data_IF_247133169605
#
_entry.id   IF_247133169605
#
_cell.length_a   1.000
_cell.length_b   1.000
_cell.length_c   1.000
_cell.angle_alpha   90.00
_cell.angle_beta   90.00
_cell.angle_gamma   90.00
#
_symmetry.space_group_name_H-M   'P 1'
#
loop_
_entity.id
_entity.type
_entity.pdbx_description
1 polymer ?
#
# COMPACT_ATOMS: atom_id res chain seq x y z
N UNK A 1 0.26 -18.91 24.99
CA UNK A 1 1.41 -18.98 24.78
C UNK A 1 1.22 -18.44 23.32
N UNK A 2 1.15 -17.08 23.25
CA UNK A 2 1.46 -17.06 21.87
C UNK A 2 2.29 -17.12 21.03
N UNK A 3 2.60 -17.68 19.80
CA UNK A 3 3.81 -18.17 19.04
C UNK A 3 3.93 -17.00 18.42
N UNK A 4 5.41 -16.35 18.58
CA UNK A 4 5.61 -15.31 17.92
C UNK A 4 6.22 -16.25 16.32
N UNK A 5 5.96 -15.71 15.78
CA UNK A 5 6.02 -15.98 13.85
C UNK A 5 6.86 -14.54 13.93
N UNK A 6 8.16 -15.05 13.78
CA UNK A 6 9.03 -13.96 13.12
C UNK A 6 9.33 -14.19 11.85
N UNK A 7 8.52 -13.32 10.92
CA UNK A 7 8.46 -13.09 9.50
C UNK A 7 10.02 -12.48 9.17
N UNK A 8 11.06 -12.89 8.23
CA UNK A 8 12.32 -12.35 7.91
C UNK A 8 11.77 -11.32 7.14
N UNK A 9 11.73 -9.60 7.37
CA UNK A 9 11.82 -8.75 6.32
C UNK A 9 13.15 -9.22 5.32
N UNK A 10 12.81 -9.21 4.09
CA UNK A 10 13.94 -9.18 3.00
C UNK A 10 14.05 -7.82 2.31
N UNK A 11 14.92 -7.43 3.11
CA UNK A 11 15.05 -5.43 2.11
C UNK A 11 15.89 -5.81 0.57
N UNK A 12 14.84 -5.76 -0.43
CA UNK A 12 15.12 -6.11 -1.77
C UNK A 12 15.98 -4.51 -2.16
N UNK A 13 17.31 -4.45 -1.95
CA UNK A 13 17.96 -3.70 -2.68
C UNK A 13 18.48 -4.10 -3.88
N UNK A 14 17.71 -3.33 -4.87
CA UNK A 14 17.73 -3.33 -6.43
C UNK A 14 18.81 -2.46 -6.74
N UNK A 15 20.17 -3.11 -7.01
CA UNK A 15 21.42 -2.24 -7.09
C UNK A 15 20.98 -1.85 -8.63
N UNK A 16 20.76 -0.23 -9.03
CA UNK A 16 20.88 0.38 -9.80
C UNK A 16 22.27 1.22 -9.94
N UNK A 17 23.08 1.64 -11.11
CA UNK A 17 23.65 2.00 -11.39
C UNK A 17 24.33 3.40 -9.88
N UNK A 18 25.58 3.70 -9.66
CA UNK A 18 26.00 4.68 -8.77
C UNK A 18 25.77 6.22 -8.47
N UNK A 19 24.78 6.61 -7.54
CA UNK A 19 23.96 7.89 -7.46
C UNK A 19 24.95 8.94 -7.68
N UNK A 20 25.37 9.87 -7.99
CA UNK A 20 26.32 11.15 -7.93
C UNK A 20 26.14 11.85 -6.63
N UNK A 21 27.60 12.01 -6.17
CA UNK A 21 27.78 12.68 -4.92
C UNK A 21 26.21 13.83 -3.93
N UNK A 22 25.74 12.64 -3.26
CA UNK A 22 24.79 13.32 -2.28
C UNK A 22 23.15 12.86 -2.47
N UNK A 23 22.62 12.08 -3.29
CA UNK A 23 21.64 11.15 -3.72
C UNK A 23 21.02 10.36 -2.48
N UNK A 24 20.61 10.49 -1.26
CA UNK A 24 20.65 9.39 -0.65
C UNK A 24 19.47 8.19 -1.27
N UNK A 25 19.67 6.83 -1.40
CA UNK A 25 18.96 5.86 -2.09
C UNK A 25 17.93 5.87 -1.64
N UNK A 26 16.58 6.22 -2.70
CA UNK A 26 15.47 5.68 -2.61
C UNK A 26 15.36 4.74 -2.14
N UNK A 27 13.86 4.07 -1.00
CA UNK A 27 14.12 3.15 -0.75
C UNK A 27 12.32 2.60 -0.82
N UNK A 28 12.15 1.49 -1.30
CA UNK A 28 10.58 1.06 -1.51
C UNK A 28 10.33 0.64 -0.35
N UNK A 29 9.21 0.95 1.06
CA UNK A 29 9.09 0.19 2.28
C UNK A 29 7.93 -0.87 1.86
N UNK A 30 8.66 -2.18 2.36
CA UNK A 30 7.51 -3.44 2.64
C UNK A 30 7.10 -3.34 4.10
N UNK A 31 6.10 -3.35 3.94
CA UNK A 31 4.61 -3.40 5.30
C UNK A 31 4.31 -4.61 5.00
N UNK A 32 4.41 -5.78 6.38
CA UNK A 32 3.28 -7.13 5.99
C UNK A 32 2.30 -7.08 7.09
N UNK A 33 1.27 -7.43 7.26
CA UNK A 33 -0.01 -7.78 8.10
C UNK A 33 0.37 -9.39 8.18
N UNK A 34 -0.29 -10.00 9.34
CA UNK A 34 -0.49 -11.28 9.44
C UNK A 34 -1.94 -11.98 8.78
N UNK A 35 -2.20 -12.90 9.19
CA UNK A 35 -3.41 -13.79 8.88
C UNK A 35 -4.88 -13.08 9.67
N UNK A 36 -4.86 -12.10 10.75
CA UNK A 36 -5.61 -11.67 10.66
C UNK A 36 -6.23 -10.21 10.89
N UNK A 37 -6.82 -9.96 10.73
CA UNK A 37 -7.97 -8.46 10.23
C UNK A 37 -6.71 -6.96 10.74
N UNK A 38 -6.50 -6.59 9.81
CA UNK A 38 -5.45 -5.46 9.64
C UNK A 38 -5.76 -4.30 9.10
N UNK A 39 -5.34 -3.39 9.88
CA UNK A 39 -5.76 -1.83 9.60
C UNK A 39 -4.36 -1.14 9.75
N UNK A 40 -3.61 -0.59 8.01
CA UNK A 40 -2.41 0.04 8.09
C UNK A 40 -3.08 1.17 7.24
N UNK A 41 -2.45 1.96 8.26
CA UNK A 41 -2.51 3.85 8.04
C UNK A 41 -1.55 4.10 7.35
N UNK A 42 -1.19 4.92 6.37
CA UNK A 42 -0.19 5.44 5.93
C UNK A 42 -0.39 7.51 5.11
N UNK A 43 0.38 8.34 6.08
CA UNK A 43 0.09 9.32 6.08
C UNK A 43 1.33 10.30 5.84
N UNK A 44 1.69 11.16 5.21
CA UNK A 44 2.60 12.16 5.48
C UNK A 44 2.35 13.64 6.39
N UNK A 45 3.62 13.72 7.46
CA UNK A 45 3.06 14.53 8.54
C UNK A 45 2.64 16.14 7.61
N UNK A 46 2.30 17.12 8.59
CA UNK A 46 2.11 18.80 7.78
C UNK A 46 3.07 19.38 7.65
N UNK A 47 4.67 18.98 8.08
CA UNK A 47 5.81 19.77 7.65
C UNK A 47 6.15 19.31 6.10
N UNK A 48 5.71 17.65 5.94
CA UNK A 48 6.12 17.46 4.60
C UNK A 48 7.84 16.17 4.82
N UNK A 49 7.89 16.42 5.63
CA UNK A 49 9.35 15.50 6.25
C UNK A 49 9.21 14.04 6.55
N UNK A 50 8.12 13.50 7.49
CA UNK A 50 8.08 12.52 7.67
C UNK A 50 6.89 11.53 7.07
N UNK A 51 6.81 10.56 7.15
CA UNK A 51 5.57 9.68 7.25
C UNK A 51 5.44 8.80 8.59
N UNK A 52 4.03 8.94 8.96
CA UNK A 52 3.21 8.19 9.87
C UNK A 52 2.60 6.98 9.20
N UNK A 53 2.79 6.09 9.83
CA UNK A 53 2.44 4.64 9.39
C UNK A 53 1.46 4.16 10.65
N UNK A 54 0.34 4.38 10.69
CA UNK A 54 -0.14 3.05 12.37
C UNK A 54 -0.52 2.00 11.93
N UNK A 55 -0.72 1.41 12.69
CA UNK A 55 -0.93 -0.04 12.57
C UNK A 55 -1.95 -0.89 13.47
N UNK A 56 -3.13 -1.90 13.36
CA UNK A 56 -3.71 -2.60 14.56
C UNK A 56 -2.74 -3.82 14.99
N UNK A 57 -1.69 -3.68 14.23
CA UNK A 57 -0.91 -5.21 14.77
C UNK A 57 0.71 -4.53 15.02
N UNK A 58 2.00 -4.61 15.63
CA UNK A 58 3.15 -4.79 15.39
C UNK A 58 3.76 -4.29 14.09
N UNK A 59 4.45 -3.32 13.35
CA UNK A 59 4.97 -3.43 12.03
C UNK A 59 6.49 -3.52 12.48
N UNK A 60 7.19 -4.93 11.87
CA UNK A 60 8.50 -4.88 11.86
C UNK A 60 9.06 -4.39 10.64
N UNK A 61 9.64 -3.27 10.42
CA UNK A 61 10.96 -3.09 9.53
C UNK A 61 12.63 -3.15 9.43
N UNK A 62 12.62 -3.28 8.78
CA UNK A 62 14.62 -3.56 8.50
C UNK A 62 15.14 -2.11 7.70
N UNK A 63 15.78 -1.52 8.51
CA UNK A 63 16.07 -0.39 7.97
C UNK A 63 16.35 1.12 8.92
N UNK A 64 16.97 1.68 8.40
CA UNK A 64 17.82 2.89 9.54
C UNK A 64 16.98 4.22 9.45
N UNK A 65 15.89 3.75 8.49
CA UNK A 65 15.16 5.49 8.20
C UNK A 65 13.68 5.68 9.28
N UNK A 66 13.44 4.57 9.66
CA UNK A 66 12.33 4.95 10.43
C UNK A 66 12.82 4.97 12.03
N UNK A 67 11.87 5.07 12.61
CA UNK A 67 11.88 4.73 14.22
C UNK A 67 10.46 4.54 14.78
N UNK A 68 10.19 3.52 15.76
CA UNK A 68 9.41 3.92 16.32
C UNK A 68 8.85 4.87 17.96
N UNK A 69 7.90 5.52 17.64
CA UNK A 69 8.12 6.13 18.55
C UNK A 69 8.02 5.44 20.17
N UNK A 70 8.59 6.05 21.51
CA UNK A 70 8.86 5.22 22.56
C UNK A 70 7.35 5.25 23.31
N UNK A 71 6.96 3.90 23.45
CA UNK A 71 5.39 3.50 23.66
C UNK A 71 4.85 3.00 23.10
N UNK A 72 4.78 3.50 21.66
CA UNK A 72 3.93 2.74 20.26
C UNK A 72 4.71 2.22 19.58
N UNK A 73 4.66 0.71 19.62
CA UNK A 73 5.15 -0.39 18.78
C UNK A 73 4.46 -0.21 17.46
N UNK A 74 3.24 0.15 17.44
CA UNK A 74 2.36 -0.17 16.07
C UNK A 74 2.33 1.13 15.33
N UNK A 75 3.05 2.26 15.84
CA UNK A 75 3.42 3.48 15.13
C UNK A 75 4.83 3.41 14.14
N UNK A 76 5.12 4.06 13.17
CA UNK A 76 6.43 3.94 12.90
C UNK A 76 6.73 5.01 11.90
N UNK A 77 7.66 5.93 12.35
CA UNK A 77 8.20 7.41 11.82
C UNK A 77 9.01 7.09 10.67
N UNK A 78 8.89 7.54 9.72
CA UNK A 78 9.85 7.37 8.78
C UNK A 78 10.05 8.60 8.03
N UNK A 79 11.09 8.65 7.41
CA UNK A 79 11.72 9.78 7.05
C UNK A 79 11.76 10.39 4.96
N UNK A 80 10.96 10.62 4.83
CA UNK A 80 10.18 11.01 3.95
C UNK A 80 10.82 11.16 2.62
N UNK A 81 12.11 11.59 2.58
CA UNK A 81 13.31 11.75 1.54
C UNK A 81 13.62 10.58 0.86
N UNK A 82 13.85 9.65 2.03
CA UNK A 82 14.51 8.19 1.70
C UNK A 82 13.48 7.51 1.02
N UNK A 83 12.12 7.47 0.76
CA UNK A 83 11.27 6.87 0.49
C UNK A 83 10.55 6.88 -1.00
N UNK A 84 10.71 5.92 -1.58
CA UNK A 84 10.52 6.57 -3.46
C UNK A 84 9.02 5.41 -3.39
N UNK A 85 8.74 5.00 -2.54
CA UNK A 85 7.28 4.11 -2.86
C UNK A 85 7.22 3.10 -1.44
N UNK A 86 5.97 2.66 -1.05
CA UNK A 86 5.09 1.85 -0.43
C UNK A 86 5.12 0.72 -0.88
N UNK A 87 5.35 -0.71 -0.62
CA UNK A 87 4.51 -1.85 -0.98
C UNK A 87 3.95 -2.78 0.18
N UNK A 88 2.64 -2.74 0.11
CA UNK A 88 2.06 -2.98 1.85
C UNK A 88 1.34 -4.49 1.17
N UNK A 89 1.53 -5.54 1.97
CA UNK A 89 0.78 -6.50 1.77
C UNK A 89 -0.31 -7.04 3.29
N UNK A 90 -1.00 -7.22 2.99
CA UNK A 90 -2.23 -7.12 4.58
C UNK A 90 -2.25 -8.50 4.72
N UNK A 91 -2.23 -9.58 4.21
CA UNK A 91 -1.92 -11.20 4.22
C UNK A 91 -2.93 -12.04 4.06
N UNK A 92 -3.69 -11.95 5.48
CA UNK A 92 -5.12 -13.23 5.41
C UNK A 92 -6.38 -12.06 6.61
N UNK A 93 -7.17 -12.66 6.63
CA UNK A 93 -8.46 -11.75 7.45
C UNK A 93 -9.31 -10.69 6.50
N UNK A 94 -9.81 -10.00 6.68
CA UNK A 94 -10.66 -8.45 6.08
C UNK A 94 -9.68 -7.30 6.38
N UNK A 95 -9.12 -6.96 5.52
CA UNK A 95 -7.96 -5.81 5.88
C UNK A 95 -8.40 -4.48 5.36
N UNK A 96 -7.71 -3.42 6.05
CA UNK A 96 -7.93 -2.23 5.42
C UNK A 96 -6.35 -1.24 5.46
N UNK A 97 -6.11 -0.83 4.39
CA UNK A 97 -4.87 -0.56 4.18
C UNK A 97 -5.28 0.85 3.29
N UNK A 98 -4.89 2.12 4.00
CA UNK A 98 -5.42 3.63 3.63
C UNK A 98 -3.91 4.23 3.45
N UNK A 99 -3.85 4.81 2.44
CA UNK A 99 -2.61 5.63 1.78
C UNK A 99 -3.05 7.33 1.70
N UNK A 100 -3.10 8.17 2.52
CA UNK A 100 -3.37 9.15 2.87
C UNK A 100 -3.34 10.42 1.13
N UNK A 101 -3.83 11.30 0.78
CA UNK A 101 -3.47 11.72 -0.39
C UNK A 101 -2.82 12.53 -0.68
N UNK A 102 -2.29 13.23 0.63
CA UNK A 102 -0.98 13.60 0.61
C UNK A 102 0.91 13.19 0.11
N UNK A 103 0.90 11.67 0.27
CA UNK A 103 1.80 11.14 -0.36
C UNK A 103 2.13 10.66 -1.66
N UNK A 104 3.37 11.62 -1.70
CA UNK A 104 3.45 11.68 -3.48
C UNK A 104 4.41 10.37 -4.01
N UNK A 105 4.76 9.60 -3.22
CA UNK A 105 4.73 8.24 -3.90
C UNK A 105 4.11 7.13 -4.54
N UNK A 106 3.99 6.88 -5.08
CA UNK A 106 3.03 5.42 -5.53
C UNK A 106 3.07 4.24 -4.31
N UNK A 107 1.92 3.61 -4.48
CA UNK A 107 1.96 2.12 -3.47
C UNK A 107 1.65 1.58 -4.06
N UNK A 108 1.97 -0.20 -3.79
CA UNK A 108 1.70 -1.29 -4.63
C UNK A 108 1.11 -2.12 -3.03
N UNK A 109 -0.17 -2.33 -3.08
CA UNK A 109 -1.29 -2.64 -2.15
C UNK A 109 -1.54 -3.85 -2.30
N UNK A 110 -1.27 -4.80 -1.35
CA UNK A 110 -2.05 -6.28 -1.22
C UNK A 110 -3.05 -6.68 -0.69
N UNK A 111 -4.21 -7.10 -0.68
CA UNK A 111 -4.97 -7.60 0.48
C UNK A 111 -4.61 -8.89 0.76
N UNK A 112 -4.96 -9.61 0.05
CA UNK A 112 -4.97 -11.21 0.20
C UNK A 112 -5.46 -12.14 0.51
N UNK A 113 -6.00 -13.06 1.53
CA UNK A 113 -7.29 -13.75 1.40
C UNK A 113 -8.42 -12.83 2.51
N UNK A 114 -9.64 -13.11 2.34
CA UNK A 114 -10.63 -12.20 2.86
C UNK A 114 -11.54 -11.36 1.91
N UNK A 115 -12.07 -10.46 2.77
CA UNK A 115 -12.71 -8.93 2.09
C UNK A 115 -11.76 -7.83 2.55
N UNK A 116 -11.36 -7.42 1.43
CA UNK A 116 -10.44 -6.16 1.91
C UNK A 116 -10.66 -5.01 1.64
N UNK A 117 -10.31 -3.38 1.94
CA UNK A 117 -10.51 -2.99 1.72
C UNK A 117 -9.20 -1.62 1.44
N UNK A 118 -8.72 -2.09 -0.29
CA UNK A 118 -7.29 -0.70 -0.48
C UNK A 118 -7.45 0.58 -0.73
N UNK A 119 -7.07 1.58 -0.45
CA UNK A 119 -7.32 3.02 -1.26
C UNK A 119 -5.79 3.69 -1.07
N UNK A 120 -5.88 3.64 -2.29
CA UNK A 120 -4.48 4.53 -2.80
C UNK A 120 -4.59 5.81 -2.41
N UNK A 121 -3.35 6.63 -3.10
CA UNK A 121 -3.17 7.81 -2.36
C UNK A 121 -3.62 8.79 -3.68
N UNK A 122 -2.75 10.07 -4.13
CA UNK A 122 -2.16 11.05 -4.88
C UNK A 122 -2.00 10.54 -5.88
N UNK A 123 -1.21 9.56 -6.49
CA UNK A 123 -0.19 9.31 -7.16
C UNK A 123 -1.13 7.92 -8.58
N UNK A 124 -0.04 7.18 -9.24
CA UNK A 124 -0.46 5.98 -9.51
C UNK A 124 0.27 4.69 -8.87
N UNK A 125 -1.30 4.31 -8.64
CA UNK A 125 -0.84 3.09 -7.61
C UNK A 125 -0.99 1.71 -8.12
N UNK A 126 -0.89 0.78 -7.77
CA UNK A 126 -0.84 -0.70 -7.81
C UNK A 126 -1.63 -1.17 -6.58
N UNK A 127 -2.93 -1.53 -7.11
CA UNK A 127 -3.86 -2.28 -5.97
C UNK A 127 -4.26 -3.67 -6.55
N UNK A 128 -4.29 -4.76 -5.13
CA UNK A 128 -4.36 -6.13 -5.72
C UNK A 128 -5.41 -6.12 -4.94
N UNK A 129 -6.69 -6.68 -4.52
CA UNK A 129 -7.75 -7.85 -3.49
C UNK A 129 -7.01 -9.10 -3.49
N UNK A 130 -6.90 -9.56 -4.71
CA UNK A 130 -6.69 -11.28 -4.27
C UNK A 130 -8.08 -12.54 -4.46
N UNK A 131 -8.38 -12.60 -3.46
CA UNK A 131 -9.69 -13.59 -3.11
C UNK A 131 -10.59 -12.98 -2.13
N UNK A 132 -11.51 -13.14 -2.46
CA UNK A 132 -12.44 -12.21 -1.31
C UNK A 132 -13.14 -11.13 -2.13
N UNK A 133 -14.17 -10.56 -1.45
CA UNK A 133 -15.01 -9.51 -2.42
C UNK A 133 -14.79 -8.07 -1.62
N UNK A 134 -13.52 -7.43 -2.21
CA UNK A 134 -12.99 -6.46 -2.40
C UNK A 134 -13.16 -5.26 -2.60
N UNK A 135 -12.79 -4.06 -1.85
CA UNK A 135 -13.08 -2.69 -2.23
C UNK A 135 -11.81 -1.84 -2.74
N UNK A 136 -11.52 -1.70 -3.80
CA UNK A 136 -10.12 -1.02 -4.42
C UNK A 136 -11.13 0.38 -4.79
N UNK A 137 -10.16 1.00 -4.32
CA UNK A 137 -10.41 2.83 -5.15
C UNK A 137 -8.45 3.51 -5.16
N UNK A 138 -8.54 3.86 -6.10
CA UNK A 138 -7.27 4.51 -6.51
C UNK A 138 -7.28 5.60 -6.52
N UNK A 139 -7.96 6.65 -5.94
CA UNK A 139 -8.37 7.98 -6.36
C UNK A 139 -7.83 9.18 -7.60
N UNK A 140 -6.16 9.07 -7.47
CA UNK A 140 -6.22 10.22 -8.28
C UNK A 140 -4.92 10.05 -8.84
N UNK A 141 -3.96 9.60 -10.32
CA UNK A 141 -3.15 9.42 -10.98
C UNK A 141 -3.78 8.34 -11.84
N UNK A 142 -2.70 7.66 -12.67
CA UNK A 142 -2.83 6.50 -13.37
C UNK A 142 -2.88 4.86 -12.85
N UNK A 143 -3.78 4.62 -12.28
CA UNK A 143 -4.17 3.02 -11.01
C UNK A 143 -3.97 2.00 -11.72
N UNK A 144 -3.37 1.16 -11.21
CA UNK A 144 -3.60 -0.34 -11.78
C UNK A 144 -4.32 -0.99 -10.63
N UNK A 145 -5.44 -1.33 -11.30
CA UNK A 145 -6.67 -2.28 -9.97
C UNK A 145 -6.89 -3.62 -10.24
N UNK A 146 -6.76 -4.45 -9.54
CA UNK A 146 -6.97 -5.97 -9.97
C UNK A 146 -7.83 -6.32 -8.40
N UNK A 147 -9.31 -6.93 -8.77
CA UNK A 147 -10.07 -7.47 -7.96
C UNK A 147 -9.53 -8.52 -7.67
N UNK A 148 -10.04 -9.89 -8.63
CA UNK A 148 -9.10 -11.50 -8.32
C UNK A 148 -10.52 -11.73 -8.14
N UNK A 149 -10.27 -12.98 -7.42
CA UNK A 149 -11.63 -13.99 -7.18
C UNK A 149 -12.65 -13.53 -6.27
N UNK A 150 -13.42 -13.09 -6.42
CA UNK A 150 -15.19 -12.63 -5.66
C UNK A 150 -15.49 -11.47 -6.56
N UNK A 151 -16.71 -11.28 -5.67
CA UNK A 151 -17.79 -9.75 -6.39
C UNK A 151 -17.20 -8.26 -5.64
N UNK A 152 -16.11 -7.86 -6.47
CA UNK A 152 -15.41 -7.13 -6.27
C UNK A 152 -15.78 -5.52 -6.95
N UNK A 153 -15.70 -4.77 -6.30
CA UNK A 153 -15.56 -2.97 -6.63
C UNK A 153 -14.88 -2.28 -6.65
N UNK A 154 -14.62 -1.78 -7.99
CA UNK A 154 -12.82 -1.13 -8.27
C UNK A 154 -13.70 0.44 -8.57
N UNK A 155 -12.86 1.01 -8.33
CA UNK A 155 -13.34 2.96 -8.60
C UNK A 155 -12.08 3.05 -8.93
N UNK A 156 -11.79 3.69 -10.07
CA UNK A 156 -10.16 4.36 -10.46
C UNK A 156 -9.84 5.74 -10.18
N UNK A 157 -10.90 6.46 -10.31
CA UNK A 157 -10.92 7.62 -9.94
C UNK A 157 -10.54 9.33 -11.06
N UNK A 158 -9.27 9.76 -10.94
CA UNK A 158 -9.06 10.46 -11.47
C UNK A 158 -8.06 10.60 -11.92
N UNK A 159 -7.36 10.14 -13.66
CA UNK A 159 -6.01 9.90 -14.08
C UNK A 159 -7.01 8.73 -15.72
N UNK A 160 -5.59 8.10 -15.69
CA UNK A 160 -5.68 7.14 -16.80
C UNK A 160 -5.89 5.46 -16.05
N UNK A 161 -7.14 5.30 -15.82
CA UNK A 161 -6.88 4.07 -15.24
C UNK A 161 -6.98 2.92 -16.03
N UNK A 162 -6.71 1.32 -15.20
CA UNK A 162 -6.90 0.23 -15.76
C UNK A 162 -7.96 -0.58 -14.77
N UNK A 163 -8.64 -1.16 -14.90
CA UNK A 163 -9.37 -1.79 -13.35
C UNK A 163 -9.53 -3.22 -14.33
N UNK A 164 -9.74 -4.19 -13.53
CA UNK A 164 -9.59 -5.68 -14.06
C UNK A 164 -10.41 -6.42 -12.85
N UNK A 165 -11.66 -6.47 -12.86
CA UNK A 165 -12.56 -7.35 -11.93
C UNK A 165 -11.74 -8.68 -11.99
N UNK A 166 -11.97 -9.90 -12.79
CA UNK A 166 -11.58 -11.03 -12.21
C UNK A 166 -12.95 -12.28 -12.97
N UNK A 167 -12.78 -13.36 -12.05
CA UNK A 167 -14.14 -14.29 -11.86
C UNK A 167 -14.59 -13.60 -10.72
N UNK A 168 -15.89 -13.46 -10.74
CA UNK A 168 -17.01 -12.93 -10.37
C UNK A 168 -18.22 -11.88 -10.84
N UNK A 169 -18.69 -11.19 -9.90
CA UNK A 169 -19.99 -10.00 -10.11
C UNK A 169 -19.23 -9.06 -9.82
N UNK A 170 -18.41 -8.44 -10.67
CA UNK A 170 -17.58 -7.28 -10.33
C UNK A 170 -18.25 -5.95 -10.82
N UNK A 171 -18.33 -5.17 -9.53
CA UNK A 171 -18.48 -3.38 -10.15
C UNK A 171 -17.46 -2.52 -10.37
N UNK A 172 -17.14 -2.12 -11.78
CA UNK A 172 -16.26 -1.37 -12.25
C UNK A 172 -16.91 0.27 -12.52
N UNK A 173 -16.01 1.12 -12.06
CA UNK A 173 -15.79 2.76 -12.04
C UNK A 173 -14.98 3.40 -12.33
N UNK A 174 -14.91 3.64 -14.02
CA UNK A 174 -13.36 4.02 -14.44
C UNK A 174 -13.44 5.53 -13.64
N UNK A 175 -14.31 6.73 -13.42
CA UNK A 175 -14.16 7.83 -13.18
C UNK A 175 -13.69 8.75 -14.09
N UNK A 176 -12.91 9.86 -13.66
CA UNK A 176 -12.43 10.64 -14.63
C UNK A 176 -11.40 10.91 -15.29
N UNK A 177 -11.36 10.50 -16.12
CA UNK A 177 -10.10 10.03 -17.41
C UNK A 177 -10.37 9.80 -18.66
N UNK A 178 -9.58 10.28 -19.22
CA UNK A 178 -9.71 10.05 -21.15
C UNK A 178 -9.58 8.92 -21.50
N UNK A 179 -8.78 7.87 -20.97
CA UNK A 179 -8.57 6.35 -21.36
C UNK A 179 -8.93 5.58 -20.29
N UNK A 180 -9.89 5.43 -19.64
CA UNK A 180 -9.90 4.11 -18.44
C UNK A 180 -10.38 3.17 -18.99
N UNK A 181 -9.44 1.83 -18.64
CA UNK A 181 -10.20 0.54 -19.55
C UNK A 181 -10.66 -0.36 -18.35
N UNK A 182 -11.66 -0.75 -18.37
CA UNK A 182 -12.15 -2.05 -17.41
C UNK A 182 -12.50 -2.93 -18.30
N UNK A 183 -11.79 -4.04 -17.73
CA UNK A 183 -12.04 -5.77 -17.87
C UNK A 183 -12.71 -6.76 -16.72
#
# INVERSE_FOLDING_TARGET
MKKLFLIALTVLATQGAAPAAGAEKAINMLLAGGPEDNLISIALSPDGRTYVIDSTGPLEIGGSVCTNPPGNPNELICQAPAIAGFEVNAGGGNDRVVIAREVPVPATLRGGAGNDELIGGGNGDSLTGNSGNDRLVGRAGGDSLMGGEGDDRLVGGSGNDLLRGGPGNDELIGGSGANDVAQ
#
